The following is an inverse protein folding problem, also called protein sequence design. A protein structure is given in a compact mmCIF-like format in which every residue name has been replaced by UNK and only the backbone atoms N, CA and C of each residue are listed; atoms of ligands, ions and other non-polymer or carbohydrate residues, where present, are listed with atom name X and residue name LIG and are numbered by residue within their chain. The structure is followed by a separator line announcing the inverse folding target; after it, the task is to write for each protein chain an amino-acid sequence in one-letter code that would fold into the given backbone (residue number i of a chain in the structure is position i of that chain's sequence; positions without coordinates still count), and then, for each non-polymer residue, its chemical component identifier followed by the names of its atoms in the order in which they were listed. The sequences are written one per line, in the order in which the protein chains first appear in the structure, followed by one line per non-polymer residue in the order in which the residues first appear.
data_IF_608671843912
#
_entry.id   IF_608671843912
#
_cell.length_a   1.000
_cell.length_b   1.000
_cell.length_c   1.000
_cell.angle_alpha   90.00
_cell.angle_beta   90.00
_cell.angle_gamma   90.00
#
_symmetry.space_group_name_H-M   'P 1'
#
loop_
_entity.id
_entity.type
_entity.pdbx_description
1 polymer ?
#
# COMPACT_ATOMS: atom_id res chain seq x y z
N UNK A 1 -0.29 -33.10 -7.33
CA UNK A 1 -0.50 -32.14 -6.80
C UNK A 1 -0.06 -30.62 -7.12
N UNK A 2 -1.48 -29.67 -7.21
CA UNK A 2 -0.43 -28.49 -7.70
C UNK A 2 0.36 -27.91 -6.64
N UNK A 3 1.52 -26.80 -6.96
CA UNK A 3 2.01 -26.50 -5.99
C UNK A 3 0.65 -25.68 -5.27
N UNK A 4 -0.16 -24.74 -5.91
CA UNK A 4 -0.71 -23.78 -5.05
C UNK A 4 -1.90 -24.78 -4.00
N UNK A 5 -2.42 -26.24 -4.09
CA UNK A 5 -2.95 -27.14 -3.22
C UNK A 5 -2.02 -27.49 -2.04
N UNK A 6 -0.71 -27.16 -2.01
CA UNK A 6 0.03 -27.21 -1.09
C UNK A 6 0.05 -26.17 -0.19
N UNK A 7 0.50 -24.92 -0.67
CA UNK A 7 0.18 -23.53 -0.15
C UNK A 7 -1.38 -23.25 0.87
N UNK A 8 -2.15 -23.59 -0.45
CA UNK A 8 -3.77 -23.51 -0.31
C UNK A 8 -3.89 -24.48 1.16
N UNK A 9 -3.18 -25.79 1.60
CA UNK A 9 -3.46 -26.62 2.93
C UNK A 9 -2.69 -25.90 4.16
N UNK A 10 -1.59 -24.77 4.27
CA UNK A 10 -1.19 -24.11 4.94
C UNK A 10 -1.89 -23.46 5.05
N UNK A 11 -2.35 -22.58 4.41
CA UNK A 11 -3.23 -21.15 4.63
C UNK A 11 -4.99 -21.29 5.53
N UNK A 12 -4.94 -23.13 5.15
CA UNK A 12 -6.81 -23.15 5.52
C UNK A 12 -6.46 -23.89 6.61
N UNK A 13 -4.95 -24.44 7.43
CA UNK A 13 -5.22 -24.74 8.53
C UNK A 13 -4.98 -23.40 9.08
N UNK A 14 -4.04 -22.07 9.37
CA UNK A 14 -3.94 -21.34 9.90
C UNK A 14 -5.34 -20.20 10.18
N UNK A 15 -6.00 -20.13 8.75
CA UNK A 15 -6.99 -19.16 9.30
C UNK A 15 -8.13 -19.67 9.11
N UNK A 16 -9.36 -19.75 9.70
CA UNK A 16 -11.06 -20.42 8.99
C UNK A 16 -11.63 -19.25 8.27
N UNK A 17 -11.29 -18.00 7.90
CA UNK A 17 -11.95 -16.95 6.68
C UNK A 17 -10.52 -16.76 5.97
N UNK A 18 -9.99 -16.99 5.47
CA UNK A 18 -8.75 -16.67 4.70
C UNK A 18 -8.96 -15.22 3.81
N UNK A 19 -8.34 -14.56 3.79
CA UNK A 19 -8.06 -13.77 3.24
C UNK A 19 -6.37 -13.58 2.29
N UNK A 20 -6.42 -13.25 1.23
CA UNK A 20 -5.37 -13.09 0.19
C UNK A 20 -5.46 -11.80 -0.11
N UNK A 21 -4.49 -10.93 -0.22
CA UNK A 21 -4.18 -9.79 -0.47
C UNK A 21 -2.67 -9.56 -1.71
N UNK A 22 -3.39 -8.98 -2.68
CA UNK A 22 -2.05 -8.51 -3.70
C UNK A 22 -2.51 -6.89 -4.12
N UNK A 23 -1.99 -6.08 -4.72
CA UNK A 23 -2.15 -4.88 -5.47
C UNK A 23 -0.76 -4.40 -6.33
N UNK A 24 -1.22 -3.11 -6.39
CA UNK A 24 -0.12 -1.73 -7.76
C UNK A 24 -0.59 -1.12 -7.44
N UNK A 25 0.72 -0.10 -7.37
CA UNK A 25 0.99 1.07 -7.75
C UNK A 25 0.94 1.74 -9.30
N UNK A 26 -0.54 1.92 -9.79
CA UNK A 26 -0.82 2.56 -11.16
C UNK A 26 -0.30 3.43 -11.26
N UNK A 27 1.70 3.62 -11.50
CA UNK A 27 1.82 5.04 -11.96
C UNK A 27 2.40 5.00 -12.99
N UNK A 28 2.14 3.77 -13.89
CA UNK A 28 1.92 4.01 -15.51
C UNK A 28 1.32 2.67 -15.92
N UNK A 29 1.94 2.17 -17.39
CA UNK A 29 1.43 1.23 -17.90
C UNK A 29 2.04 0.34 -17.33
N UNK A 30 0.66 -0.91 -16.71
CA UNK A 30 1.03 -1.96 -16.09
C UNK A 30 1.72 -2.92 -17.16
N UNK A 31 2.59 -3.88 -16.23
CA UNK A 31 3.01 -4.90 -16.94
C UNK A 31 2.84 -6.63 -16.45
N UNK A 32 3.15 -7.56 -17.30
CA UNK A 32 2.49 -8.94 -17.50
C UNK A 32 3.27 -9.43 -15.84
N UNK A 33 4.38 -9.16 -15.08
CA UNK A 33 4.32 -9.38 -13.77
C UNK A 33 3.88 -8.70 -12.71
N UNK A 34 2.75 -7.78 -13.08
CA UNK A 34 1.47 -7.21 -11.92
C UNK A 34 0.41 -8.22 -12.13
N UNK A 35 0.13 -8.87 -13.24
CA UNK A 35 -0.76 -9.99 -13.79
C UNK A 35 -0.33 -11.29 -13.48
N UNK A 36 0.85 -11.42 -13.07
CA UNK A 36 1.04 -13.39 -12.63
C UNK A 36 0.95 -13.00 -11.03
N UNK A 37 1.06 -12.04 -10.40
CA UNK A 37 0.54 -11.55 -8.62
C UNK A 37 -1.10 -12.16 -8.91
N UNK A 38 -1.77 -11.36 -9.53
CA UNK A 38 -3.32 -11.77 -9.40
C UNK A 38 -3.55 -13.14 -9.59
N UNK A 39 -2.77 -13.67 -11.00
CA UNK A 39 -3.14 -14.99 -11.58
C UNK A 39 -2.79 -16.04 -10.25
N UNK A 40 -1.60 -15.41 -9.42
CA UNK A 40 -1.20 -16.44 -8.39
C UNK A 40 -2.43 -16.62 -7.18
N UNK A 41 -2.62 -15.09 -6.97
CA UNK A 41 -3.73 -15.11 -5.11
C UNK A 41 -5.17 -15.93 -5.97
N UNK A 42 -5.90 -15.91 -6.83
CA UNK A 42 -6.90 -16.39 -7.68
C UNK A 42 -6.29 -18.17 -7.93
N UNK A 43 -5.32 -18.54 -7.87
CA UNK A 43 -4.91 -20.08 -8.00
C UNK A 43 -4.94 -20.45 -6.66
N UNK A 44 -4.34 -19.78 -5.43
CA UNK A 44 -4.70 -20.19 -4.25
C UNK A 44 -6.07 -19.98 -3.48
N UNK A 45 -6.48 -19.01 -4.05
CA UNK A 45 -7.96 -18.72 -3.55
C UNK A 45 -8.75 -19.72 -4.14
N UNK A 46 -8.59 -20.35 -5.38
CA UNK A 46 -9.61 -21.44 -6.14
C UNK A 46 -9.06 -23.32 -5.19
N UNK A 47 -7.54 -22.77 -4.73
CA UNK A 47 -7.39 -23.97 -4.16
C UNK A 47 -7.75 -24.61 -2.95
N UNK A 48 -7.71 -22.87 -2.34
CA UNK A 48 -8.45 -22.77 -0.78
C UNK A 48 -9.77 -22.97 -0.64
N UNK A 49 -10.47 -22.58 -1.63
CA UNK A 49 -11.91 -22.79 -1.95
C UNK A 49 -12.50 -24.04 -2.00
N UNK A 50 -11.38 -24.70 -3.25
CA UNK A 50 -11.63 -26.59 -2.70
C UNK A 50 -11.77 -27.61 -1.94
N UNK A 51 -10.98 -26.39 -0.87
CA UNK A 51 -10.96 -27.24 0.85
C UNK A 51 -11.72 -26.92 1.58
N UNK A 52 -12.66 -26.38 0.96
CA UNK A 52 -14.48 -26.25 1.61
C UNK A 52 -14.24 -24.94 2.66
N UNK A 53 -13.20 -23.89 2.26
CA UNK A 53 -13.29 -22.74 3.07
C UNK A 53 -13.67 -21.47 2.14
N UNK A 54 -14.20 -20.50 2.84
CA UNK A 54 -14.95 -19.59 2.64
C UNK A 54 -13.57 -18.25 2.15
N UNK A 55 -13.31 -18.47 1.22
CA UNK A 55 -11.99 -17.27 0.81
C UNK A 55 -11.99 -16.12 0.07
N UNK A 56 -11.57 -15.29 0.29
CA UNK A 56 -11.64 -13.42 -0.39
C UNK A 56 -10.42 -13.54 -0.70
N UNK A 57 -10.62 -12.85 -2.14
CA UNK A 57 -9.25 -12.38 -2.99
C UNK A 57 -9.57 -10.93 -2.75
N UNK A 58 -8.66 -10.48 -2.59
CA UNK A 58 -8.62 -8.40 -2.38
C UNK A 58 -7.32 -8.38 -3.49
N UNK A 59 -7.56 -7.03 -4.28
CA UNK A 59 -6.62 -6.68 -4.97
C UNK A 59 -6.72 -5.18 -4.56
N UNK A 60 -5.37 -5.02 -4.26
CA UNK A 60 -5.38 -3.27 -3.78
C UNK A 60 -4.64 -2.12 -4.92
N UNK A 61 -5.75 -1.41 -5.33
CA UNK A 61 -4.97 -0.52 -6.12
C UNK A 61 -4.77 0.93 -4.91
N UNK A 62 -2.98 1.28 -5.64
CA UNK A 62 -2.09 1.97 -4.64
C UNK A 62 -2.38 3.14 -4.96
N UNK A 63 -3.63 3.85 -5.23
CA UNK A 63 -4.14 5.12 -5.99
C UNK A 63 -4.09 6.47 -5.05
N UNK A 64 -3.40 5.92 -3.60
CA UNK A 64 -3.01 7.48 -2.98
C UNK A 64 -1.31 7.60 -3.32
N UNK A 65 -0.61 6.58 -3.94
CA UNK A 65 0.94 6.79 -3.92
C UNK A 65 0.63 8.43 -4.77
N UNK A 66 2.12 9.02 -4.70
CA UNK A 66 2.80 9.96 -5.71
C UNK A 66 2.77 9.81 -6.70
N UNK A 67 2.84 10.90 -7.74
CA UNK A 67 3.48 10.50 -9.30
C UNK A 67 4.96 10.84 -8.69
N UNK A 68 5.74 9.84 -8.80
CA UNK A 68 7.35 9.92 -8.43
C UNK A 68 8.28 10.85 -9.45
N UNK A 69 7.68 11.05 -10.49
CA UNK A 69 8.43 11.39 -11.93
C UNK A 69 7.35 11.93 -12.81
N UNK A 70 7.36 12.67 -14.12
CA UNK A 70 6.92 12.74 -15.27
C UNK A 70 7.64 11.44 -15.86
N UNK A 71 6.45 10.52 -16.68
CA UNK A 71 7.07 9.30 -17.41
C UNK A 71 7.04 9.57 -19.22
N UNK A 72 7.89 9.29 -19.82
CA UNK A 72 8.15 9.80 -21.16
C UNK A 72 6.90 9.88 -22.12
N UNK A 73 5.86 8.81 -21.62
CA UNK A 73 4.50 8.48 -22.65
C UNK A 73 3.74 9.83 -22.10
N UNK A 74 4.14 10.76 -21.57
CA UNK A 74 3.27 11.55 -20.36
C UNK A 74 3.22 12.93 -21.31
N UNK A 75 2.47 13.86 -21.72
CA UNK A 75 2.81 15.33 -21.74
C UNK A 75 3.57 16.00 -20.90
N UNK A 76 4.26 16.60 -21.65
CA UNK A 76 5.28 17.61 -20.79
C UNK A 76 4.44 18.53 -19.65
N UNK A 77 3.12 18.80 -19.52
CA UNK A 77 2.75 19.75 -18.72
C UNK A 77 2.23 18.67 -17.33
N UNK A 78 2.24 17.45 -17.53
CA UNK A 78 2.26 16.53 -16.48
C UNK A 78 3.52 16.81 -15.37
N UNK A 79 4.38 17.16 -15.74
CA UNK A 79 5.48 17.76 -14.72
C UNK A 79 5.21 18.23 -13.44
N UNK A 80 3.98 19.20 -13.72
CA UNK A 80 3.27 19.94 -12.44
C UNK A 80 2.26 19.29 -11.71
N UNK A 81 2.04 17.48 -12.22
CA UNK A 81 1.64 17.08 -10.80
C UNK A 81 2.51 15.96 -10.09
N UNK A 82 3.85 16.43 -10.88
CA UNK A 82 4.91 15.33 -9.93
C UNK A 82 4.71 15.54 -8.22
N UNK A 83 5.02 14.66 -7.36
CA UNK A 83 4.34 14.72 -5.89
C UNK A 83 3.06 14.79 -5.47
N UNK A 84 1.85 14.84 -6.42
CA UNK A 84 1.06 14.54 -6.12
C UNK A 84 0.43 13.05 -6.06
N UNK A 85 -0.60 12.68 -4.79
CA UNK A 85 -1.30 11.92 -5.26
C UNK A 85 -2.11 11.47 -6.88
N UNK A 86 -1.81 9.91 -7.46
CA UNK A 86 -1.98 9.33 -8.69
C UNK A 86 -3.59 9.59 -8.59
N UNK A 87 -4.36 9.88 -7.83
CA UNK A 87 -6.30 9.60 -7.66
C UNK A 87 -6.30 11.11 -7.77
N UNK A 88 -5.40 11.95 -7.87
CA UNK A 88 -6.25 13.87 -7.51
C UNK A 88 -5.44 14.40 -9.08
N UNK A 89 -5.11 13.19 -9.96
CA UNK A 89 -4.06 13.96 -11.08
C UNK A 89 -5.21 13.74 -12.36
N UNK A 90 -5.27 14.94 -12.97
CA UNK A 90 -6.49 14.36 -14.39
C UNK A 90 -5.93 13.29 -15.22
N UNK A 91 -6.99 12.69 -15.44
CA UNK A 91 -6.89 11.42 -16.90
C UNK A 91 -6.28 12.32 -18.12
N UNK A 92 -5.18 11.57 -18.48
CA UNK A 92 -4.20 11.61 -19.79
C UNK A 92 -5.01 11.73 -21.13
N UNK A 93 -6.30 11.17 -21.18
CA UNK A 93 -6.73 10.83 -22.07
C UNK A 93 -8.25 11.38 -21.74
N UNK A 94 -7.96 12.35 -20.69
CA UNK A 94 -9.86 12.92 -20.45
C UNK A 94 -10.69 11.68 -20.24
N UNK A 95 -10.81 10.12 -20.42
CA UNK A 95 -11.88 9.66 -20.56
C UNK A 95 -11.99 9.15 -19.14
N UNK A 96 -11.20 8.74 -17.84
CA UNK A 96 -11.18 8.28 -16.84
C UNK A 96 -11.78 9.25 -15.79
N UNK A 97 -11.76 8.39 -14.68
CA UNK A 97 -12.10 9.29 -13.46
C UNK A 97 -10.68 10.31 -12.96
N UNK A 98 -9.63 9.65 -13.08
CA UNK A 98 -8.50 10.37 -12.42
C UNK A 98 -6.69 9.41 -13.71
N UNK A 99 -6.02 9.38 -13.15
CA UNK A 99 -4.73 9.17 -13.65
C UNK A 99 -4.86 7.60 -13.61
N UNK A 100 -4.99 7.12 -12.13
CA UNK A 100 -5.24 5.63 -11.45
C UNK A 100 -6.12 4.85 -12.52
N UNK A 101 -7.35 5.78 -12.76
CA UNK A 101 -8.19 4.91 -13.47
C UNK A 101 -7.70 4.64 -14.81
N UNK A 102 -7.01 5.84 -15.40
CA UNK A 102 -6.14 5.62 -16.65
C UNK A 102 -5.65 4.33 -16.69
N UNK A 103 -4.36 4.07 -16.11
CA UNK A 103 -3.50 3.33 -16.13
C UNK A 103 -3.76 1.89 -15.85
N UNK A 104 -4.63 1.76 -14.85
CA UNK A 104 -5.12 0.28 -14.06
C UNK A 104 -6.46 -0.52 -14.94
N UNK A 105 -7.18 0.38 -15.66
CA UNK A 105 -8.12 0.15 -16.43
C UNK A 105 -7.98 -1.08 -17.27
N UNK A 106 -6.80 -1.03 -18.21
CA UNK A 106 -6.41 -1.89 -19.08
C UNK A 106 -6.35 -3.43 -18.50
N UNK A 107 -5.68 -3.11 -17.23
CA UNK A 107 -4.87 -4.02 -16.00
C UNK A 107 -6.38 -5.15 -15.59
N UNK A 108 -7.46 -4.52 -15.35
CA UNK A 108 -8.47 -5.05 -15.02
C UNK A 108 -9.08 -5.85 -15.93
N UNK A 109 -9.33 -4.88 -17.19
CA UNK A 109 -10.41 -5.87 -17.89
C UNK A 109 -9.35 -6.87 -18.32
N UNK A 110 -7.66 -6.63 -18.28
CA UNK A 110 -7.11 -8.29 -18.60
C UNK A 110 -7.52 -9.18 -17.21
N UNK A 111 -7.69 -9.16 -16.04
CA UNK A 111 -8.16 -9.79 -15.10
C UNK A 111 -9.36 -10.00 -14.94
N UNK A 112 -10.29 -9.43 -15.17
CA UNK A 112 -11.53 -10.34 -15.63
C UNK A 112 -11.99 -11.18 -16.55
N UNK A 113 -10.77 -10.97 -17.80
CA UNK A 113 -11.07 -11.87 -19.00
C UNK A 113 -10.06 -13.11 -18.87
N UNK A 114 -9.43 -13.01 -17.77
CA UNK A 114 -8.76 -14.18 -16.99
C UNK A 114 -8.97 -15.49 -16.12
N UNK A 115 -10.75 -14.71 -15.72
CA UNK A 115 -11.46 -15.27 -14.64
C UNK A 115 -10.90 -15.13 -13.38
N UNK A 116 -9.99 -14.01 -13.42
CA UNK A 116 -9.71 -13.74 -11.54
C UNK A 116 -10.64 -13.38 -11.12
N UNK A 117 -11.19 -13.59 -9.73
CA UNK A 117 -12.29 -13.37 -9.07
C UNK A 117 -11.48 -12.75 -7.56
N UNK A 118 -11.42 -11.22 -7.88
CA UNK A 118 -10.74 -10.72 -6.86
C UNK A 118 -11.73 -9.43 -6.71
N UNK A 119 -11.99 -8.43 -5.50
CA UNK A 119 -12.52 -7.60 -4.77
C UNK A 119 -11.95 -6.33 -5.22
N UNK A 120 -12.01 -5.24 -5.80
CA UNK A 120 -10.88 -4.37 -6.30
C UNK A 120 -11.11 -3.12 -4.74
N UNK A 121 -10.00 -2.80 -4.49
CA UNK A 121 -9.77 -1.79 -3.27
C UNK A 121 -9.03 -0.99 -3.55
N UNK A 122 -9.64 0.66 -3.31
CA UNK A 122 -8.75 1.79 -3.38
C UNK A 122 -7.91 2.35 -2.53
N UNK A 123 -6.89 2.44 -2.29
CA UNK A 123 -6.51 2.96 -0.66
C UNK A 123 -6.60 4.71 -0.38
N UNK A 124 -7.16 5.15 -1.77
CA UNK A 124 -7.65 6.63 -1.98
C UNK A 124 -8.50 7.02 -1.01
N UNK A 125 -9.93 5.58 -1.23
CA UNK A 125 -11.11 6.17 -0.86
C UNK A 125 -10.58 5.14 0.68
N UNK A 126 -10.02 4.45 1.17
CA UNK A 126 -9.26 4.17 2.51
C UNK A 126 -9.38 4.83 3.94
N UNK A 127 -7.95 5.99 2.89
CA UNK A 127 -7.72 7.07 3.51
C UNK A 127 -9.07 8.26 3.99
N UNK A 128 -9.84 8.14 3.00
CA UNK A 128 -10.74 8.96 3.41
C UNK A 128 -11.67 8.73 3.96
N UNK A 129 -12.15 7.24 4.44
CA UNK A 129 -13.08 6.93 5.01
C UNK A 129 -12.09 6.60 6.78
N UNK A 130 -10.62 6.98 6.47
CA UNK A 130 -10.07 6.96 7.87
C UNK A 130 -9.96 5.77 8.46
N UNK A 131 -9.72 4.95 7.59
CA UNK A 131 -9.18 3.26 7.73
C UNK A 131 -8.02 3.08 8.52
N UNK A 132 -6.78 4.29 7.66
CA UNK A 132 -5.37 4.08 8.71
C UNK A 132 -5.03 4.89 9.53
N UNK A 133 -6.12 5.50 10.17
CA UNK A 133 -6.09 6.33 11.32
C UNK A 133 -5.45 5.30 12.46
N UNK A 134 -6.09 4.39 13.15
CA UNK A 134 -5.38 3.71 13.99
C UNK A 134 -3.70 3.38 13.74
N UNK A 135 -3.31 3.10 12.38
CA UNK A 135 -2.21 1.83 12.39
C UNK A 135 -1.17 3.47 12.26
N UNK A 136 -1.91 4.97 11.70
CA UNK A 136 -0.93 5.87 11.54
C UNK A 136 -0.92 6.76 12.86
N UNK A 137 -1.83 6.44 13.96
CA UNK A 137 -1.26 6.77 15.70
C UNK A 137 -0.26 6.01 15.84
N UNK A 138 -0.68 4.75 16.09
CA UNK A 138 0.38 3.35 16.36
C UNK A 138 2.20 3.74 15.85
N UNK A 139 1.62 4.36 14.59
CA UNK A 139 3.45 4.69 14.15
C UNK A 139 4.05 5.71 14.93
N UNK A 140 3.46 6.67 14.75
CA UNK A 140 3.66 7.94 15.32
C UNK A 140 4.20 7.41 17.07
N UNK A 141 3.05 6.87 17.45
CA UNK A 141 3.76 6.44 19.09
C UNK A 141 4.81 5.42 19.59
N UNK A 142 4.71 4.67 18.68
CA UNK A 142 6.22 3.92 18.14
C UNK A 142 7.38 4.46 17.43
N UNK A 143 7.65 5.11 17.33
CA UNK A 143 8.73 5.45 16.23
C UNK A 143 10.43 5.45 16.41
N UNK A 144 10.27 5.36 17.60
CA UNK A 144 11.86 4.39 18.22
C UNK A 144 12.08 3.67 17.78
N UNK A 145 10.57 2.36 18.14
CA UNK A 145 11.35 0.94 17.65
C UNK A 145 11.46 0.99 16.53
N UNK A 146 10.37 1.84 15.33
CA UNK A 146 9.96 1.41 13.92
C UNK A 146 11.84 2.31 13.72
N UNK A 147 12.39 3.07 14.20
CA UNK A 147 13.88 3.98 13.61
C UNK A 147 14.91 2.09 13.67
N UNK A 148 14.72 1.90 14.89
CA UNK A 148 15.34 0.96 15.55
C UNK A 148 15.21 -0.48 14.27
N UNK A 149 14.32 -1.47 14.37
CA UNK A 149 13.59 -2.07 13.00
C UNK A 149 14.53 -1.90 11.65
N UNK A 150 14.00 -0.27 11.64
CA UNK A 150 14.81 -0.09 10.10
C UNK A 150 15.96 -0.07 9.55
N UNK A 151 16.88 0.43 10.93
CA UNK A 151 18.47 0.23 11.16
C UNK A 151 18.59 -1.34 11.17
N UNK A 152 18.22 -2.26 12.12
CA UNK A 152 18.75 -3.37 12.58
C UNK A 152 19.07 -4.01 11.05
N UNK A 153 17.35 -3.88 10.35
CA UNK A 153 16.74 -5.27 9.23
C UNK A 153 18.18 -4.51 7.80
N UNK A 154 17.65 -3.10 7.77
CA UNK A 154 18.17 -2.69 6.47
C UNK A 154 19.59 -2.45 6.63
N UNK A 155 20.34 -2.30 7.86
CA UNK A 155 21.74 -1.88 8.13
C UNK A 155 22.20 -0.60 7.48
N UNK A 156 21.17 0.25 7.20
CA UNK A 156 21.54 2.11 6.96
C UNK A 156 21.06 2.55 8.62
N UNK A 157 21.95 3.93 8.74
CA UNK A 157 21.94 4.81 10.05
C UNK A 157 20.87 4.94 10.03
N UNK A 158 20.31 4.92 11.25
CA UNK A 158 19.18 5.51 11.91
C UNK A 158 18.61 7.01 11.52
N UNK A 159 17.74 7.36 10.85
CA UNK A 159 17.40 8.72 10.97
C UNK A 159 16.70 8.87 12.25
N UNK A 160 17.27 9.71 12.87
CA UNK A 160 16.67 10.31 14.29
C UNK A 160 15.45 11.34 13.62
N UNK A 161 14.87 11.77 12.27
CA UNK A 161 14.15 12.53 12.07
C UNK A 161 13.00 12.02 11.02
N UNK A 162 13.53 10.63 11.17
CA UNK A 162 12.05 9.47 10.53
C UNK A 162 10.88 9.95 10.44
N UNK A 163 10.04 10.32 9.54
CA UNK A 163 8.59 10.23 9.40
C UNK A 163 7.84 9.01 9.29
N UNK A 164 6.90 8.63 10.03
CA UNK A 164 6.37 7.80 9.68
C UNK A 164 5.27 7.86 8.39
N UNK A 165 5.01 8.68 8.40
CA UNK A 165 3.65 9.74 8.02
C UNK A 165 4.15 10.82 7.11
N UNK A 166 3.33 11.24 6.19
CA UNK A 166 3.77 12.67 4.76
C UNK A 166 2.36 13.13 4.82
N UNK A 167 2.22 14.69 5.53
CA UNK A 167 1.20 14.90 5.59
C UNK A 167 0.99 15.73 4.14
N UNK A 168 -0.55 15.81 3.27
CA UNK A 168 -0.54 15.61 2.07
C UNK A 168 -1.08 17.78 2.08
N UNK A 169 -0.47 18.22 1.17
CA UNK A 169 -0.42 19.86 1.50
C UNK A 169 -1.69 20.84 0.67
N UNK A 170 -2.34 20.89 1.47
CA UNK A 170 -4.02 21.20 1.32
C UNK A 170 -3.81 22.37 0.06
N UNK A 171 -3.18 23.38 -0.24
CA UNK A 171 -2.79 24.05 -1.26
C UNK A 171 -1.96 23.66 -2.87
N UNK A 172 -0.56 23.09 -2.52
CA UNK A 172 -0.44 22.20 -3.13
C UNK A 172 -0.32 20.97 -3.87
N UNK A 173 -1.38 20.53 -2.89
CA UNK A 173 -1.53 18.82 -3.12
C UNK A 173 -0.07 17.57 -3.89
N UNK A 174 0.43 17.98 -2.57
CA UNK A 174 1.69 17.10 -2.69
C UNK A 174 1.97 16.75 -1.38
N UNK A 175 2.88 15.71 -1.37
CA UNK A 175 3.76 15.02 0.02
C UNK A 175 4.50 16.29 0.38
N UNK A 176 4.85 16.09 2.05
CA UNK A 176 5.70 16.72 2.32
C UNK A 176 5.71 15.71 3.68
N UNK A 177 7.30 16.07 4.62
CA UNK A 177 7.92 15.69 5.93
C UNK A 177 6.66 16.47 6.76
N UNK A 178 6.44 15.95 7.58
CA UNK A 178 5.71 16.83 9.04
C UNK A 178 7.11 17.67 9.89
N UNK A 179 6.40 18.60 10.26
CA UNK A 179 7.18 18.84 11.56
C UNK A 179 7.22 18.31 12.39
N UNK A 180 8.67 17.63 13.23
CA UNK A 180 9.14 17.03 13.63
C UNK A 180 8.60 17.13 15.13
N UNK A 181 8.37 16.24 15.85
CA UNK A 181 7.61 16.39 16.92
C UNK A 181 6.07 17.15 16.74
N UNK A 182 5.67 17.51 16.13
CA UNK A 182 4.40 17.82 16.12
C UNK A 182 3.14 17.16 16.19
N UNK A 183 3.27 16.23 16.08
CA UNK A 183 2.29 15.13 16.35
C UNK A 183 1.32 15.62 17.61
N UNK A 184 0.43 15.88 17.59
CA UNK A 184 -1.31 15.47 18.54
C UNK A 184 -2.46 14.67 17.96
N UNK A 185 -2.51 13.67 18.46
CA UNK A 185 -4.00 12.74 18.07
C UNK A 185 -4.70 14.33 18.31
N UNK A 186 -5.92 13.96 16.70
CA UNK A 186 -5.33 13.19 15.49
C UNK A 186 -4.45 14.29 14.64
N UNK A 187 -3.70 15.43 15.11
CA UNK A 187 -3.38 16.35 14.23
C UNK A 187 -1.91 16.08 14.19
N UNK A 188 -1.07 16.70 12.54
CA UNK A 188 0.17 16.26 12.37
C UNK A 188 0.63 17.83 12.22
N UNK A 189 1.07 18.49 12.06
CA UNK A 189 2.10 19.87 11.65
C UNK A 189 2.62 19.57 10.86
N UNK A 190 2.73 20.61 9.50
CA UNK A 190 3.47 20.80 8.34
C UNK A 190 3.52 21.99 7.60
N UNK A 191 5.26 22.59 7.25
CA UNK A 191 5.55 23.70 6.22
C UNK A 191 5.39 23.26 5.19
N UNK A 192 5.20 23.83 4.26
CA UNK A 192 5.19 24.22 2.33
C UNK A 192 5.87 24.80 1.78
N UNK A 193 6.78 24.19 1.13
CA UNK A 193 7.65 25.08 0.23
C UNK A 193 6.97 26.67 -0.17
N UNK A 194 6.00 26.65 -0.54
CA UNK A 194 5.44 27.51 -0.82
C UNK A 194 5.38 28.14 0.10
N UNK A 195 5.32 28.58 1.44
CA UNK A 195 5.21 29.23 3.01
C UNK A 195 4.21 29.39 3.55
N UNK A 196 2.78 28.31 3.04
CA UNK A 196 1.65 27.49 4.16
C UNK A 196 2.24 26.98 4.93
N UNK A 197 1.95 27.00 6.50
CA UNK A 197 1.94 26.11 7.53
C UNK A 197 0.37 25.79 7.84
N UNK A 198 0.52 24.51 7.64
CA UNK A 198 -1.05 23.39 7.85
C UNK A 198 -0.62 22.41 8.97
N UNK A 199 -2.16 21.74 9.08
CA UNK A 199 -2.49 21.11 9.85
C UNK A 199 -3.55 19.64 9.29
N UNK A 200 -2.28 18.39 9.00
CA UNK A 200 -3.13 17.58 8.55
C UNK A 200 -3.95 16.28 9.87
N UNK A 201 -4.97 16.24 9.58
CA UNK A 201 -6.35 15.04 10.09
C UNK A 201 -5.79 13.55 9.71
N UNK A 202 -5.08 12.79 10.79
CA UNK A 202 -4.50 11.54 10.06
C UNK A 202 -5.97 10.33 10.00
N UNK A 203 -7.10 11.11 10.15
CA UNK A 203 -8.35 10.33 9.94
C UNK A 203 -9.17 11.03 8.92
N UNK A 204 -8.36 11.64 8.09
CA UNK A 204 -9.21 12.04 6.53
C UNK A 204 -7.73 11.47 5.50
N UNK A 205 -7.98 12.03 4.58
CA UNK A 205 -7.05 11.90 3.49
C UNK A 205 -6.07 13.36 3.07
N UNK A 206 -5.74 13.56 4.32
CA UNK A 206 -4.42 15.17 4.73
C UNK A 206 -3.38 14.38 4.68
N UNK A 207 -3.07 13.24 3.86
CA UNK A 207 -1.71 12.43 4.20
C UNK A 207 -1.91 10.91 3.93
N UNK A 208 -0.63 10.71 4.12
CA UNK A 208 -0.25 8.59 3.90
C UNK A 208 0.63 8.84 4.92
N UNK A 209 0.74 7.14 5.51
CA UNK A 209 1.32 6.17 5.89
C UNK A 209 2.89 6.10 4.47
N UNK A 210 4.32 6.28 5.23
CA UNK A 210 5.25 6.23 4.34
C UNK A 210 5.18 4.47 3.72
N UNK A 211 5.52 3.72 2.67
CA UNK A 211 5.01 2.83 2.00
C UNK A 211 5.53 2.06 2.98
N UNK A 212 6.69 1.50 3.56
CA UNK A 212 7.53 0.37 4.36
C UNK A 212 6.41 -0.05 5.70
N UNK A 213 5.80 1.34 6.16
CA UNK A 213 4.34 1.02 7.30
C UNK A 213 3.32 0.62 6.43
N UNK A 214 3.21 1.24 5.52
CA UNK A 214 1.59 0.78 4.96
C UNK A 214 1.09 -0.32 4.28
N UNK A 215 2.28 -0.76 4.05
CA UNK A 215 1.66 -2.06 3.38
C UNK A 215 1.94 -3.43 4.59
N UNK A 216 2.44 -3.28 5.95
CA UNK A 216 2.10 -3.72 7.13
C UNK A 216 0.88 -3.58 7.64
N UNK A 217 0.13 -2.24 7.55
CA UNK A 217 -0.78 -1.59 8.20
C UNK A 217 -1.85 -1.60 7.45
N UNK A 218 -2.01 -2.64 5.90
CA UNK A 218 -2.89 -3.50 5.21
C UNK A 218 -3.09 -4.10 5.61
N UNK A 219 -1.91 -5.16 5.73
CA UNK A 219 -2.06 -6.44 6.76
C UNK A 219 -3.01 -6.84 7.79
N UNK A 220 -3.22 -5.58 8.65
CA UNK A 220 -3.84 -5.07 9.96
C UNK A 220 -5.16 -5.11 9.35
N UNK A 221 -5.54 -3.97 8.91
CA UNK A 221 -6.67 -3.60 8.59
C UNK A 221 -7.37 -4.21 7.51
N UNK A 222 -7.14 -5.78 6.77
CA UNK A 222 -7.60 -6.70 6.11
C UNK A 222 -7.47 -8.08 6.50
N UNK A 223 -6.87 -8.01 8.08
CA UNK A 223 -6.35 -9.15 7.97
C UNK A 223 -5.69 -10.46 7.36
N UNK A 224 -5.05 -9.74 6.77
CA UNK A 224 -4.57 -10.65 5.71
C UNK A 224 -3.94 -11.88 6.06
N UNK A 225 -4.13 -13.11 5.46
CA UNK A 225 -3.70 -14.27 5.80
C UNK A 225 -2.67 -14.57 5.20
N UNK A 226 -2.50 -14.29 3.48
CA UNK A 226 -1.55 -14.75 2.65
C UNK A 226 -1.18 -13.02 1.51
N UNK A 227 -0.20 -13.52 0.99
CA UNK A 227 0.03 -12.32 -0.11
C UNK A 227 0.86 -12.60 -0.93
N UNK A 228 0.86 -13.26 -2.24
CA UNK A 228 1.66 -13.16 -3.19
C UNK A 228 2.30 -11.49 -3.91
N UNK A 229 3.97 -11.53 -3.68
CA UNK A 229 4.33 -10.60 -4.30
C UNK A 229 5.80 -11.11 -5.07
N UNK A 230 6.50 -9.76 -5.26
CA UNK A 230 7.60 -9.63 -6.05
C UNK A 230 9.15 -10.11 -5.38
N UNK A 231 10.13 -11.41 -5.74
CA UNK A 231 10.88 -11.74 -5.72
C UNK A 231 11.90 -10.13 -4.91
N UNK A 232 11.71 -9.43 -5.26
CA UNK A 232 12.59 -7.79 -5.12
C UNK A 232 11.99 -7.13 -3.76
N UNK A 233 10.48 -7.98 -3.03
CA UNK A 233 10.39 -7.48 -1.86
C UNK A 233 10.98 -8.83 -1.05
N UNK A 234 11.24 -10.05 -1.21
CA UNK A 234 11.42 -10.68 -0.24
C UNK A 234 13.23 -11.33 -0.48
N UNK A 235 13.76 -10.38 -0.95
CA UNK A 235 15.65 -9.85 -0.72
C UNK A 235 15.85 -9.94 1.10
N UNK A 236 16.85 -10.60 1.43
CA UNK A 236 17.13 -10.33 2.68
C UNK A 236 17.10 -8.98 3.06
N UNK A 237 17.04 -8.49 4.11
CA UNK A 237 16.82 -7.41 4.60
C UNK A 237 15.95 -5.65 3.72
N UNK A 238 15.00 -6.64 3.13
CA UNK A 238 14.22 -5.93 2.14
C UNK A 238 12.85 -5.70 2.72
N UNK A 239 12.13 -5.51 2.03
CA UNK A 239 10.88 -4.40 2.23
C UNK A 239 9.82 -6.09 3.38
N UNK A 240 10.04 -7.05 2.89
CA UNK A 240 9.36 -8.01 3.46
C UNK A 240 9.91 -8.39 4.95
N UNK A 241 10.78 -8.16 4.71
CA UNK A 241 11.76 -8.19 6.45
C UNK A 241 11.44 -7.41 7.51
N UNK A 242 11.33 -6.32 6.98
CA UNK A 242 11.01 -4.72 7.97
C UNK A 242 9.26 -4.94 7.87
N UNK A 243 8.83 -5.51 7.01
CA UNK A 243 7.33 -5.71 7.25
C UNK A 243 6.87 -7.03 8.37
N UNK A 244 7.26 -7.53 8.16
CA UNK A 244 7.35 -8.74 9.36
C UNK A 244 7.62 -8.51 11.03
N UNK A 245 8.69 -7.60 10.93
CA UNK A 245 9.03 -6.63 11.89
C UNK A 245 7.80 -5.88 12.62
N UNK A 246 7.57 -4.97 11.61
CA UNK A 246 6.28 -4.23 11.39
C UNK A 246 4.92 -4.70 11.95
N UNK A 247 4.35 -5.88 11.48
CA UNK A 247 3.45 -6.48 11.53
C UNK A 247 3.33 -6.81 13.19
N UNK A 248 4.50 -7.58 13.87
CA UNK A 248 4.65 -8.05 15.04
C UNK A 248 4.64 -7.20 16.32
N UNK A 249 5.75 -6.56 16.14
CA UNK A 249 6.03 -4.99 17.10
C UNK A 249 5.56 -3.97 16.94
N UNK A 250 4.81 -3.36 16.05
CA UNK A 250 4.29 -2.30 15.57
C UNK A 250 3.00 -2.33 15.55
N UNK A 251 1.99 -3.74 14.50
CA UNK A 251 0.93 -3.61 14.65
C UNK A 251 0.07 -4.45 15.24
N UNK A 252 1.16 -5.85 16.52
CA UNK A 252 0.68 -6.64 17.08
C UNK A 252 -0.10 -7.58 16.97
N UNK A 253 -0.22 -8.02 15.30
CA UNK A 253 -0.15 -8.65 14.31
C UNK A 253 0.72 -10.27 13.11
N UNK A 254 0.32 -11.42 13.28
CA UNK A 254 0.96 -12.07 12.65
C UNK A 254 1.39 -11.39 11.35
N UNK A 255 2.43 -11.81 10.45
CA UNK A 255 2.95 -11.10 9.59
C UNK A 255 1.91 -12.46 8.15
N UNK A 256 1.37 -12.33 7.01
CA UNK A 256 0.57 -12.94 6.12
C UNK A 256 2.12 -13.75 5.42
N UNK A 257 1.46 -15.52 4.88
CA UNK A 257 2.03 -16.31 4.43
C UNK A 257 2.14 -15.91 3.18
N UNK A 258 3.91 -15.47 3.09
CA UNK A 258 4.45 -14.88 1.86
C UNK A 258 4.73 -15.78 0.66
N UNK A 259 3.64 -15.41 -0.53
CA UNK A 259 4.12 -16.32 -1.80
C UNK A 259 4.83 -15.80 -2.95
#
# INVERSE_FOLDING_TARGET
MHWADVIAKDIAEKAEHPLIATGISPTGIIHVGSLREAITGESIRSAVEGLGKDVRLIYLIDSFDPLRKRYDFLPSEFEKYVGMPISRIPCPCGKHRNYAHHFVQPFLDAVDSLGVHCEIIWTSDLYKEGKFAEAIDMTFKKRKEIIDILHEVSGKEADPNYAPYNPLWEKCVRYTKPIFDSYSFPYVEYDCPCGHHGKADIRKDDGKLTWRLEWPAKWKIFGTSAEPFGKDHAAAGGSYDTGKRFAKEIFGIEPPFPI
#
